data_IF_745931197149
#
_entry.id   IF_745931197149
#
_cell.length_a   1.000
_cell.length_b   1.000
_cell.length_c   1.000
_cell.angle_alpha   90.00
_cell.angle_beta   90.00
_cell.angle_gamma   90.00
#
_symmetry.space_group_name_H-M   'P 1'
#
loop_
_entity.id
_entity.type
_entity.pdbx_description
1 polymer ?
#
# COMPACT_ATOMS: atom_id res chain seq x y z
N UNK A 1 28.33 3.36 -28.52
CA UNK A 1 27.68 2.25 -27.78
C UNK A 1 27.91 2.11 -26.06
N UNK A 2 26.30 2.54 -26.51
CA UNK A 2 26.01 2.94 -24.62
C UNK A 2 26.46 1.16 -24.17
N UNK A 3 27.10 0.65 -22.90
CA UNK A 3 27.30 -0.80 -22.87
C UNK A 3 26.10 -0.89 -21.18
N UNK A 4 25.14 -1.67 -21.99
CA UNK A 4 23.81 -2.29 -21.42
C UNK A 4 24.47 -2.77 -19.76
N UNK A 5 24.12 -1.83 -18.44
CA UNK A 5 24.25 -2.30 -17.49
C UNK A 5 24.06 -3.46 -17.12
N UNK A 6 24.90 -3.92 -16.00
CA UNK A 6 24.43 -5.84 -16.17
C UNK A 6 23.28 -5.35 -15.24
N UNK A 7 22.36 -6.49 -15.46
CA UNK A 7 20.85 -6.78 -14.95
C UNK A 7 21.19 -6.98 -13.61
N UNK A 8 20.62 -6.08 -12.68
CA UNK A 8 20.70 -5.69 -11.17
C UNK A 8 19.38 -6.69 -10.37
N UNK A 9 19.86 -7.55 -9.59
CA UNK A 9 18.58 -8.64 -8.99
C UNK A 9 18.04 -7.80 -7.93
N UNK A 10 18.21 -6.80 -7.71
CA UNK A 10 17.60 -6.18 -6.17
C UNK A 10 17.03 -4.59 -6.80
N UNK A 11 16.13 -4.15 -6.40
CA UNK A 11 15.55 -2.79 -6.69
C UNK A 11 16.42 -1.71 -6.41
N UNK A 12 17.00 -1.64 -4.58
CA UNK A 12 17.65 -0.50 -4.04
C UNK A 12 18.76 -1.75 -3.76
N UNK A 13 19.28 -2.51 -2.26
CA UNK A 13 19.81 -3.06 -2.56
C UNK A 13 19.74 -4.46 -1.83
N UNK A 14 20.25 -5.70 -2.03
CA UNK A 14 20.39 -6.93 -1.17
C UNK A 14 19.50 -6.46 0.25
N UNK A 15 20.39 -5.90 1.03
CA UNK A 15 19.71 -5.68 2.23
C UNK A 15 18.38 -5.04 2.63
N UNK A 16 18.26 -3.72 1.89
CA UNK A 16 17.17 -3.07 1.95
C UNK A 16 15.88 -3.59 1.63
N UNK A 17 16.03 -4.67 0.42
CA UNK A 17 15.19 -5.16 -0.19
C UNK A 17 14.75 -6.30 0.49
N UNK A 18 15.60 -7.39 1.05
CA UNK A 18 15.39 -7.97 2.05
C UNK A 18 14.43 -7.36 3.29
N UNK A 19 14.96 -6.58 3.90
CA UNK A 19 14.38 -6.15 5.15
C UNK A 19 13.09 -5.43 4.63
N UNK A 20 12.38 -4.62 3.57
CA UNK A 20 11.47 -3.67 3.16
C UNK A 20 10.66 -4.91 2.70
N UNK A 21 10.98 -5.29 1.90
CA UNK A 21 10.00 -6.28 1.20
C UNK A 21 9.69 -8.08 2.34
N UNK A 22 11.34 -8.31 2.64
CA UNK A 22 11.18 -9.74 3.25
C UNK A 22 10.74 -9.49 4.88
N UNK A 23 11.62 -8.50 5.31
CA UNK A 23 11.31 -8.48 6.82
C UNK A 23 9.86 -8.42 6.66
N UNK A 24 9.43 -6.86 6.14
CA UNK A 24 7.61 -6.76 7.15
C UNK A 24 7.21 -7.77 6.53
N UNK A 25 6.66 -8.85 5.52
CA UNK A 25 6.56 -10.31 5.10
C UNK A 25 6.51 -10.73 6.09
N UNK A 26 7.79 -11.11 6.80
CA UNK A 26 8.09 -12.14 7.86
C UNK A 26 7.53 -11.52 9.43
N UNK A 27 7.74 -10.29 9.72
CA UNK A 27 6.95 -9.83 10.96
C UNK A 27 5.76 -9.54 10.87
N UNK A 28 5.10 -9.59 9.91
CA UNK A 28 3.40 -9.55 9.24
C UNK A 28 3.32 -10.66 9.81
N UNK A 29 3.40 -11.81 9.36
CA UNK A 29 3.46 -13.42 9.47
C UNK A 29 3.50 -13.59 10.90
N UNK A 30 4.33 -13.62 11.81
CA UNK A 30 5.08 -13.68 13.03
C UNK A 30 4.39 -12.54 13.72
N UNK A 31 3.60 -11.78 13.51
CA UNK A 31 2.48 -11.03 14.35
C UNK A 31 1.32 -11.63 14.47
N UNK A 32 0.79 -12.29 13.45
CA UNK A 32 -0.59 -13.23 13.31
C UNK A 32 -0.25 -14.66 14.07
N UNK A 33 1.03 -14.85 14.09
CA UNK A 33 1.33 -16.18 14.96
C UNK A 33 1.45 -15.51 16.26
N UNK A 34 1.94 -14.49 16.60
CA UNK A 34 1.96 -14.11 18.07
C UNK A 34 1.03 -13.54 18.56
N UNK A 35 -0.11 -13.45 17.98
CA UNK A 35 -1.41 -12.95 17.95
C UNK A 35 -2.16 -12.86 19.70
N UNK A 36 -2.34 -13.66 19.73
CA UNK A 36 -2.60 -15.07 21.17
C UNK A 36 -1.74 -13.98 22.25
N UNK A 37 -0.70 -13.72 22.29
CA UNK A 37 0.55 -13.06 23.51
C UNK A 37 0.24 -11.32 23.21
N UNK A 38 -0.29 -10.92 21.99
CA UNK A 38 -0.38 -9.41 21.99
C UNK A 38 -1.50 -8.60 21.92
N UNK A 39 -2.62 -9.59 22.22
CA UNK A 39 -3.89 -9.03 22.59
C UNK A 39 -4.79 -9.16 21.12
N UNK A 40 -4.24 -10.17 20.11
CA UNK A 40 -5.11 -10.28 18.96
C UNK A 40 -5.72 -12.15 18.93
N UNK A 41 -6.68 -11.96 17.91
CA UNK A 41 -6.74 -13.42 17.68
C UNK A 41 -6.44 -14.54 17.55
N UNK A 42 -6.13 -15.81 18.25
CA UNK A 42 -5.03 -16.93 17.90
C UNK A 42 -5.49 -17.11 16.23
N UNK A 43 -4.60 -17.76 15.33
CA UNK A 43 -5.04 -18.19 14.51
C UNK A 43 -6.10 -19.17 13.89
N UNK A 44 -7.21 -18.79 12.89
CA UNK A 44 -8.09 -19.95 12.64
C UNK A 44 -9.17 -19.65 13.59
N UNK A 45 -8.97 -19.00 14.77
CA UNK A 45 -10.23 -18.75 15.73
C UNK A 45 -11.32 -18.28 14.78
N UNK A 46 -12.53 -18.97 15.51
CA UNK A 46 -13.84 -18.94 15.10
C UNK A 46 -14.30 -17.37 15.57
N UNK A 47 -15.43 -16.59 14.94
CA UNK A 47 -15.88 -15.19 14.62
C UNK A 47 -16.50 -15.46 16.34
N UNK A 48 -16.36 -14.23 16.52
CA UNK A 48 -16.37 -14.02 18.29
C UNK A 48 -15.95 -14.40 19.18
N UNK A 49 -15.27 -15.48 19.19
CA UNK A 49 -14.03 -16.27 20.26
C UNK A 49 -13.43 -15.21 21.23
N UNK A 50 -13.02 -13.96 20.22
CA UNK A 50 -12.25 -12.94 20.65
C UNK A 50 -12.75 -12.08 20.36
N UNK A 51 -12.83 -10.40 21.37
CA UNK A 51 -13.31 -8.75 20.80
C UNK A 51 -12.70 -8.78 19.22
N UNK A 52 -13.60 -8.23 18.16
CA UNK A 52 -13.55 -7.82 17.13
C UNK A 52 -12.96 -6.98 16.47
N UNK A 53 -12.30 -5.80 17.60
CA UNK A 53 -11.49 -4.91 17.77
C UNK A 53 -9.82 -5.27 17.75
N UNK A 54 -9.10 -5.01 17.02
CA UNK A 54 -7.68 -5.03 16.91
C UNK A 54 -7.19 -4.20 18.29
N UNK A 55 -5.96 -4.75 18.99
CA UNK A 55 -5.81 -4.21 19.69
C UNK A 55 -5.04 -2.60 19.31
N UNK A 56 -5.12 -1.54 20.34
CA UNK A 56 -4.67 0.33 19.37
C UNK A 56 -3.98 -0.17 19.66
N UNK A 57 -2.41 -0.74 19.93
CA UNK A 57 -1.03 -0.69 18.82
C UNK A 57 -0.88 -1.09 17.54
N UNK A 58 -2.18 -1.88 17.42
CA UNK A 58 -1.89 -2.05 15.90
C UNK A 58 -2.04 -0.88 14.78
N UNK A 59 -3.80 -0.31 15.17
CA UNK A 59 -3.80 0.83 14.49
C UNK A 59 -2.97 1.91 14.75
N UNK A 60 -2.22 2.16 15.79
CA UNK A 60 -1.24 3.16 16.11
C UNK A 60 -0.02 2.91 15.23
N UNK A 61 0.14 1.21 15.18
CA UNK A 61 1.49 1.24 14.19
C UNK A 61 1.26 1.16 12.88
N UNK A 62 -0.04 0.56 12.67
CA UNK A 62 -0.42 0.34 10.88
C UNK A 62 -1.26 1.27 10.52
N UNK A 63 -2.02 1.77 10.76
CA UNK A 63 -3.07 2.57 10.46
C UNK A 63 -2.04 3.93 10.67
N UNK A 64 -2.06 4.43 11.44
CA UNK A 64 -1.72 5.81 12.13
C UNK A 64 0.09 6.18 11.32
N UNK A 65 0.72 5.04 12.12
CA UNK A 65 2.23 5.65 11.54
C UNK A 65 2.80 4.98 10.47
N UNK A 66 2.00 3.68 9.76
CA UNK A 66 1.96 3.27 8.41
C UNK A 66 1.12 3.60 7.09
N UNK A 67 -0.03 3.52 7.40
CA UNK A 67 -1.19 3.49 6.14
C UNK A 67 -1.23 4.88 5.96
N UNK A 68 -1.55 6.24 7.11
CA UNK A 68 -1.85 7.69 7.19
C UNK A 68 -0.34 7.89 6.42
N UNK A 69 0.65 8.09 7.18
CA UNK A 69 1.80 8.32 6.78
C UNK A 69 2.26 7.81 5.27
N UNK A 70 1.91 6.85 4.76
CA UNK A 70 2.80 6.96 3.49
C UNK A 70 1.90 7.57 2.15
N UNK A 71 0.49 7.90 2.56
CA UNK A 71 0.11 8.52 1.55
C UNK A 71 0.52 10.14 1.52
N UNK A 72 0.34 10.57 3.15
CA UNK A 72 1.32 11.68 3.13
C UNK A 72 2.59 11.80 2.28
N UNK A 73 3.44 10.79 2.45
CA UNK A 73 5.08 10.82 1.71
C UNK A 73 5.01 11.16 0.64
N UNK A 74 3.60 11.46 -0.09
CA UNK A 74 3.55 11.37 -1.62
C UNK A 74 4.42 12.97 -1.86
N UNK A 75 4.02 13.94 -0.86
CA UNK A 75 4.33 15.21 -0.70
C UNK A 75 5.78 15.57 -0.89
N UNK A 76 6.62 14.65 -0.28
CA UNK A 76 8.05 15.19 -0.30
C UNK A 76 8.67 14.27 -1.98
N UNK A 77 7.52 14.17 -2.99
CA UNK A 77 7.93 13.54 -4.04
C UNK A 77 7.45 15.14 -4.86
N UNK A 78 6.48 15.24 -5.02
CA UNK A 78 6.09 16.53 -4.81
C UNK A 78 6.07 17.82 -4.80
N UNK A 79 4.62 18.02 -3.79
CA UNK A 79 5.00 19.28 -3.52
C UNK A 79 5.72 19.93 -2.51
N UNK A 80 6.56 19.00 -1.98
CA UNK A 80 8.07 19.63 -1.32
C UNK A 80 9.35 19.63 -2.16
N UNK A 81 9.50 19.07 -3.65
CA UNK A 81 10.17 19.63 -4.38
C UNK A 81 9.54 20.55 -5.52
N UNK A 82 10.54 21.26 -5.63
CA UNK A 82 10.07 22.03 -6.98
C UNK A 82 10.42 21.98 -8.30
N UNK A 83 11.43 20.60 -8.35
CA UNK A 83 11.61 20.33 -9.31
C UNK A 83 10.71 19.63 -10.00
N UNK A 84 10.00 18.75 -9.30
CA UNK A 84 9.16 17.70 -9.65
C UNK A 84 7.60 18.95 -9.98
N UNK A 85 7.45 19.28 -9.04
CA UNK A 85 6.06 20.42 -9.22
C UNK A 85 6.30 20.98 -10.89
N UNK A 86 7.27 21.67 -10.71
CA UNK A 86 7.62 22.40 -12.08
C UNK A 86 7.42 21.37 -13.41
N UNK A 87 7.36 19.87 -13.35
CA UNK A 87 7.15 19.61 -14.19
C UNK A 87 5.65 19.07 -14.68
N UNK A 88 5.25 19.05 -13.79
CA UNK A 88 3.37 19.18 -14.15
C UNK A 88 2.36 19.72 -13.31
N UNK A 89 2.25 21.03 -12.96
CA UNK A 89 1.88 21.58 -12.26
C UNK A 89 0.61 21.68 -12.53
N UNK A 90 0.11 21.46 -13.82
CA UNK A 90 -1.50 21.49 -13.73
C UNK A 90 -2.01 20.19 -13.15
N UNK A 91 -1.22 19.00 -13.62
CA UNK A 91 -1.32 17.79 -12.92
C UNK A 91 -1.85 17.79 -11.39
N UNK A 92 -0.75 18.52 -11.01
CA UNK A 92 -0.35 18.25 -9.31
C UNK A 92 -1.61 19.44 -8.49
N UNK A 93 -2.08 20.31 -8.90
CA UNK A 93 -3.31 21.15 -8.75
C UNK A 93 -4.79 20.58 -9.24
N UNK A 94 -4.54 20.06 -9.83
CA UNK A 94 -5.90 19.69 -10.34
C UNK A 94 -6.16 18.54 -9.65
N UNK A 95 -5.42 17.57 -9.14
CA UNK A 95 -5.63 16.53 -8.62
C UNK A 95 -6.49 16.16 -7.03
N UNK A 96 -5.92 17.24 -5.89
CA UNK A 96 -6.72 17.23 -5.37
C UNK A 96 -8.03 18.01 -5.55
N UNK A 97 -8.09 19.14 -6.51
CA UNK A 97 -9.14 19.44 -6.92
C UNK A 97 -10.71 18.99 -7.35
N UNK A 98 -9.93 17.43 -8.21
CA UNK A 98 -10.63 16.55 -9.03
C UNK A 98 -11.71 15.46 -7.61
N UNK A 99 -10.75 15.23 -6.69
CA UNK A 99 -10.28 14.67 -5.64
C UNK A 99 -11.42 15.09 -4.38
N UNK A 100 -11.33 16.30 -4.65
CA UNK A 100 -12.37 16.99 -3.58
C UNK A 100 -13.71 17.14 -4.06
N UNK A 101 -14.01 17.20 -5.47
CA UNK A 101 -15.18 17.30 -6.26
C UNK A 101 -15.63 15.88 -6.42
N UNK A 102 -15.13 15.29 -6.98
CA UNK A 102 -15.94 13.39 -7.10
C UNK A 102 -16.10 12.99 -5.37
N UNK A 103 -15.51 13.52 -4.45
CA UNK A 103 -15.51 12.72 -3.25
C UNK A 103 -16.76 13.85 -2.59
N UNK A 104 -17.10 14.93 -2.79
CA UNK A 104 -18.57 15.72 -2.38
C UNK A 104 -19.67 15.30 -3.51
N UNK A 105 -19.55 14.79 -4.66
CA UNK A 105 -20.47 14.31 -5.90
C UNK A 105 -20.45 12.55 -5.44
N UNK A 106 -19.90 11.85 -4.30
CA UNK A 106 -19.79 11.03 -4.10
C UNK A 106 -20.88 10.65 -2.67
N UNK A 107 -20.03 11.69 -2.10
CA UNK A 107 -20.80 12.08 -0.56
C UNK A 107 -22.69 12.51 -0.49
N UNK A 108 -22.57 13.02 -1.65
CA UNK A 108 -23.69 13.57 -1.76
C UNK A 108 -25.11 12.47 -2.04
N UNK A 109 -24.16 11.70 -3.28
CA UNK A 109 -25.23 10.42 -3.59
C UNK A 109 -25.46 9.38 -2.48
N UNK A 110 -24.59 9.75 -1.52
CA UNK A 110 -24.57 9.01 -0.26
C UNK A 110 -24.16 8.29 0.64
N UNK A 111 -23.98 8.76 2.22
CA UNK A 111 -22.52 8.12 2.53
C UNK A 111 -22.16 6.32 2.07
N UNK A 112 -23.07 6.00 1.95
CA UNK A 112 -22.31 4.54 1.94
C UNK A 112 -21.74 4.16 0.55
N UNK A 113 -22.06 5.11 -0.57
CA UNK A 113 -21.89 5.26 -2.29
C UNK A 113 -20.22 6.03 -1.90
N UNK A 114 -20.24 6.99 -1.44
CA UNK A 114 -18.90 7.39 -0.66
C UNK A 114 -17.32 6.47 -0.50
N UNK A 115 -18.14 5.57 0.67
CA UNK A 115 -17.70 4.50 1.79
C UNK A 115 -16.91 3.29 0.74
N UNK A 116 -17.66 2.85 -0.03
CA UNK A 116 -17.91 1.88 -1.25
C UNK A 116 -16.86 1.88 -2.29
N UNK A 117 -17.22 3.29 -2.71
CA UNK A 117 -15.95 3.78 -4.03
C UNK A 117 -14.69 4.17 -3.23
N UNK A 118 -14.55 4.61 -2.29
CA UNK A 118 -13.38 4.81 -1.44
C UNK A 118 -12.60 3.40 -1.18
N UNK A 119 -13.34 2.83 -0.84
CA UNK A 119 -12.80 0.98 -0.24
C UNK A 119 -12.25 0.69 -1.40
N UNK A 120 -13.25 0.49 -2.60
CA UNK A 120 -12.61 0.01 -3.56
C UNK A 120 -10.89 0.52 -4.87
N UNK A 121 -11.54 1.84 -4.35
CA UNK A 121 -10.35 2.72 -4.90
C UNK A 121 -9.63 2.08 -4.38
N UNK A 122 -9.21 1.80 -2.84
CA UNK A 122 -7.84 1.47 -2.24
C UNK A 122 -8.03 0.16 -2.49
N UNK A 123 -8.54 -0.79 -2.66
CA UNK A 123 -7.82 -2.29 -2.81
C UNK A 123 -7.97 -2.28 -4.18
N UNK A 124 -7.49 -1.37 -5.07
CA UNK A 124 -6.99 -1.28 -6.56
C UNK A 124 -6.14 -0.27 -6.48
N UNK A 125 -5.78 0.54 -5.80
CA UNK A 125 -4.11 1.14 -5.45
C UNK A 125 -3.52 -0.11 -5.21
N UNK A 126 -3.88 -1.16 -3.49
CA UNK A 126 -3.18 -1.89 -3.13
C UNK A 126 -2.75 -2.57 -4.43
N UNK A 127 -3.29 -3.46 -5.38
CA UNK A 127 -3.34 -4.26 -6.05
C UNK A 127 -2.39 -4.02 -6.96
N UNK A 128 -2.63 -2.51 -7.54
CA UNK A 128 -1.61 -1.80 -8.75
C UNK A 128 -0.41 -1.92 -7.99
N UNK A 129 -0.44 -1.44 -6.72
CA UNK A 129 0.88 -1.32 -6.38
C UNK A 129 1.83 -2.62 -6.06
N UNK A 130 1.41 -3.68 -6.03
CA UNK A 130 2.03 -5.52 -5.90
C UNK A 130 2.10 -5.46 -6.84
N UNK A 131 1.53 -5.15 -7.64
CA UNK A 131 1.77 -5.50 -9.67
C UNK A 131 2.96 -4.57 -10.22
N UNK A 132 3.24 -3.19 -9.69
CA UNK A 132 4.13 -2.35 -9.96
C UNK A 132 5.45 -2.86 -9.15
N UNK A 133 5.51 -3.62 -8.32
CA UNK A 133 6.88 -4.07 -7.47
C UNK A 133 6.94 -4.93 -8.50
N UNK A 134 6.59 -6.07 -8.78
CA UNK A 134 6.96 -7.16 -9.62
C UNK A 134 7.08 -6.70 -11.18
N UNK A 135 6.42 -5.45 -11.88
CA UNK A 135 6.59 -4.46 -13.01
C UNK A 135 8.67 -4.03 -12.78
N UNK A 136 8.69 -3.42 -11.89
CA UNK A 136 10.02 -2.60 -11.79
C UNK A 136 10.98 -3.91 -11.80
N UNK A 137 11.30 -4.78 -10.73
CA UNK A 137 12.13 -5.38 -10.50
C UNK A 137 11.85 -6.70 -11.82
N UNK A 138 11.13 -7.12 -12.84
CA UNK A 138 11.11 -7.58 -14.29
C UNK A 138 12.00 -6.29 -15.59
N UNK A 139 11.69 -5.18 -14.93
CA UNK A 139 12.32 -3.84 -15.67
C UNK A 139 13.99 -3.36 -15.52
N UNK A 140 14.25 -4.20 -13.86
CA UNK A 140 15.34 -3.87 -13.40
C UNK A 140 16.17 -5.02 -14.01
N UNK A 141 15.81 -6.37 -14.13
CA UNK A 141 16.53 -7.69 -14.34
C UNK A 141 16.22 -7.57 -15.75
N UNK A 142 16.04 -6.93 -16.86
CA UNK A 142 16.04 -6.54 -17.90
C UNK A 142 15.46 -8.15 -18.41
N UNK A 143 13.98 -8.34 -17.97
CA UNK A 143 13.05 -9.03 -18.40
C UNK A 143 12.59 -8.94 -19.33
N UNK A 144 12.27 -9.30 -21.06
CA UNK A 144 12.02 -8.62 -21.66
C UNK A 144 10.64 -9.48 -22.54
N UNK A 145 11.02 -10.70 -22.24
CA UNK A 145 9.99 -11.75 -22.68
C UNK A 145 8.07 -11.79 -22.47
N UNK A 146 7.30 -11.66 -23.07
CA UNK A 146 6.37 -11.84 -23.56
C UNK A 146 5.44 -12.65 -22.63
N UNK A 147 5.56 -14.30 -22.63
CA UNK A 147 4.82 -14.80 -21.84
C UNK A 147 5.28 -14.87 -20.00
N UNK A 148 6.50 -14.22 -19.88
CA UNK A 148 6.85 -14.23 -18.39
C UNK A 148 5.93 -13.07 -17.93
N UNK A 149 5.98 -11.92 -18.84
CA UNK A 149 5.43 -10.89 -18.12
C UNK A 149 4.21 -11.06 -17.81
N UNK A 150 3.14 -12.03 -18.64
CA UNK A 150 1.86 -12.40 -18.24
C UNK A 150 2.18 -13.08 -17.51
N UNK A 151 2.82 -14.03 -17.61
CA UNK A 151 2.54 -15.13 -16.05
C UNK A 151 2.31 -14.35 -14.76
N UNK A 152 4.59 -13.53 -14.71
CA UNK A 152 3.88 -12.51 -13.43
C UNK A 152 2.90 -11.98 -12.98
N UNK A 153 2.31 -11.11 -14.21
CA UNK A 153 1.18 -10.35 -13.70
C UNK A 153 -0.12 -11.28 -13.75
N UNK A 154 -0.01 -11.83 -13.84
CA UNK A 154 -1.95 -12.67 -13.74
C UNK A 154 -1.11 -13.46 -12.11
N UNK A 155 0.01 -13.92 -12.03
CA UNK A 155 0.27 -14.52 -10.65
C UNK A 155 0.09 -13.27 -9.59
N UNK A 156 0.98 -12.23 -9.66
CA UNK A 156 0.44 -11.24 -8.58
C UNK A 156 -1.53 -10.87 -8.41
N UNK A 157 -1.94 -10.84 -9.50
CA UNK A 157 -2.97 -10.60 -9.42
C UNK A 157 -4.26 -11.38 -8.91
N UNK A 158 -3.44 -12.95 -9.16
CA UNK A 158 -4.78 -13.48 -8.58
C UNK A 158 -4.07 -13.59 -7.50
N UNK A 159 -2.86 -13.60 -6.84
CA UNK A 159 -2.53 -13.37 -5.28
C UNK A 159 -2.96 -12.13 -4.47
N UNK A 160 -3.89 -11.52 -5.12
CA UNK A 160 -4.93 -10.52 -4.54
C UNK A 160 -5.95 -10.90 -4.98
N UNK A 161 -6.56 -11.15 -6.06
CA UNK A 161 -8.33 -11.14 -6.16
C UNK A 161 -8.38 -12.55 -5.75
N UNK A 162 -8.07 -13.49 -5.73
CA UNK A 162 -8.52 -14.57 -4.87
C UNK A 162 -8.81 -14.00 -3.21
N UNK A 163 -8.21 -13.87 -2.32
CA UNK A 163 -8.53 -13.63 -1.24
C UNK A 163 -9.65 -12.15 -1.37
N UNK A 164 -9.22 -11.49 -2.01
CA UNK A 164 -10.71 -10.32 -2.34
C UNK A 164 -12.51 -11.21 -2.48
N UNK A 165 -12.03 -12.17 -3.84
CA UNK A 165 -12.94 -12.96 -3.85
C UNK A 165 -13.67 -13.64 -2.88
N UNK A 166 -12.72 -14.40 -2.72
CA UNK A 166 -13.21 -15.19 -0.57
C UNK A 166 -13.84 -14.00 -0.05
N UNK A 167 -13.01 -12.67 0.26
CA UNK A 167 -14.10 -12.02 1.40
C UNK A 167 -15.24 -11.56 0.98
N UNK A 168 -15.42 -11.26 -0.33
CA UNK A 168 -17.38 -10.97 -0.95
C UNK A 168 -18.39 -12.09 -1.02
N UNK A 169 -17.56 -13.76 -1.03
CA UNK A 169 -18.20 -14.66 -0.77
C UNK A 169 -18.61 -15.02 0.76
N UNK A 170 -17.80 -14.72 2.11
CA UNK A 170 -18.07 -14.23 3.26
C UNK A 170 -18.56 -12.79 3.83
N UNK A 171 -19.34 -12.71 3.18
CA UNK A 171 -19.67 -10.99 3.63
C UNK A 171 -20.40 -11.54 4.79
N UNK A 172 -21.08 -11.27 5.94
CA UNK A 172 -20.14 -10.20 6.70
C UNK A 172 -19.33 -10.70 7.55
N UNK A 173 -18.00 -10.10 7.72
CA UNK A 173 -16.84 -10.31 7.82
C UNK A 173 -16.45 -9.55 9.50
N UNK A 174 -15.59 -9.72 10.04
CA UNK A 174 -15.03 -9.28 11.34
C UNK A 174 -14.35 -8.24 10.87
N UNK A 175 -13.92 -7.56 10.15
CA UNK A 175 -13.26 -6.67 9.70
C UNK A 175 -13.99 -6.00 8.25
N UNK A 176 -13.45 -4.71 8.21
CA UNK A 176 -13.93 -4.18 6.70
C UNK A 176 -12.40 -3.68 6.12
N UNK A 177 -12.37 -2.97 5.37
CA UNK A 177 -11.64 -2.19 4.70
C UNK A 177 -11.43 -0.84 5.19
N UNK A 178 -12.30 -0.02 5.11
CA UNK A 178 -12.62 1.30 5.62
C UNK A 178 -13.59 1.56 7.13
N UNK A 179 -15.05 0.95 6.48
CA UNK A 179 -16.29 0.57 7.51
C UNK A 179 -16.98 -0.63 7.04
N UNK A 180 -17.58 -0.85 8.43
CA UNK A 180 -18.64 -1.99 8.22
C UNK A 180 -20.07 -2.17 6.72
N UNK A 181 -19.78 -2.74 5.95
CA UNK A 181 -20.94 -2.61 4.66
C UNK A 181 -20.14 -1.73 3.26
N UNK A 182 -18.99 -1.56 3.70
CA UNK A 182 -18.04 -0.89 2.65
C UNK A 182 -18.06 -1.85 1.30
N UNK A 183 -17.94 -3.22 1.15
CA UNK A 183 -18.01 -4.43 0.33
C UNK A 183 -19.14 -4.55 -0.13
N UNK A 184 -19.59 -4.77 -1.23
CA UNK A 184 -20.64 -5.58 -1.88
C UNK A 184 -20.86 -7.22 -1.66
N UNK A 185 -22.21 -7.22 -1.00
CA UNK A 185 -22.79 -8.75 -0.73
C UNK A 185 -22.78 -8.99 -1.61
N UNK A 186 -23.05 -10.83 -1.77
CA UNK A 186 -23.67 -11.26 -2.56
C UNK A 186 -22.89 -12.16 -3.51
N UNK A 187 -21.66 -12.62 -3.44
CA UNK A 187 -21.30 -13.30 -3.99
C UNK A 187 -21.25 -14.38 -4.55
N UNK A 188 -21.50 -15.45 -5.20
CA UNK A 188 -21.57 -17.08 -4.98
C UNK A 188 -20.12 -17.66 -4.23
N UNK A 189 -20.71 -18.34 -3.37
CA UNK A 189 -19.82 -19.63 -3.10
C UNK A 189 -18.82 -20.17 -4.03
N UNK A 190 -19.31 -20.75 -4.78
CA UNK A 190 -18.64 -21.11 -6.51
C UNK A 190 -17.39 -20.65 -6.63
N UNK A 191 -17.66 -19.08 -7.19
CA UNK A 191 -16.58 -17.91 -7.19
C UNK A 191 -15.29 -18.03 -6.40
N UNK A 192 -15.36 -18.28 -4.96
CA UNK A 192 -14.09 -18.61 -4.34
C UNK A 192 -13.79 -19.85 -5.04
N UNK A 193 -14.10 -20.89 -4.76
CA UNK A 193 -13.44 -22.62 -5.30
C UNK A 193 -13.07 -22.17 -6.83
N UNK A 194 -13.45 -21.37 -7.61
CA UNK A 194 -12.97 -21.26 -9.24
C UNK A 194 -11.31 -20.60 -9.27
N UNK A 195 -11.47 -19.65 -8.25
CA UNK A 195 -10.70 -18.89 -7.73
C UNK A 195 -9.31 -18.87 -7.24
N UNK A 196 -9.98 -19.86 -6.47
CA UNK A 196 -8.91 -20.64 -5.35
C UNK A 196 -8.13 -21.42 -6.56
N UNK A 197 -8.53 -22.63 -7.28
CA UNK A 197 -8.09 -23.40 -8.55
C UNK A 197 -6.90 -22.54 -9.53
N UNK A 198 -7.63 -21.03 -9.84
CA UNK A 198 -6.86 -20.29 -10.88
C UNK A 198 -5.31 -19.74 -9.89
N UNK A 199 -5.49 -19.37 -8.76
CA UNK A 199 -4.58 -18.46 -8.11
C UNK A 199 -3.43 -20.46 -7.76
N UNK A 200 -3.84 -21.06 -7.41
CA UNK A 200 -2.91 -22.61 -7.35
C UNK A 200 -2.50 -22.59 -8.72
N UNK A 201 -2.98 -22.74 -9.38
CA UNK A 201 -2.50 -22.80 -10.94
C UNK A 201 -1.59 -22.10 -11.05
N UNK A 202 -1.37 -20.86 -10.88
CA UNK A 202 -0.74 -19.38 -11.47
C UNK A 202 0.17 -19.30 -10.30
N UNK A 203 0.35 -19.95 -9.47
CA UNK A 203 1.41 -19.84 -8.45
C UNK A 203 2.06 -20.89 -8.54
N UNK A 204 1.65 -22.31 -8.98
CA UNK A 204 2.60 -23.66 -9.69
C UNK A 204 3.41 -23.02 -10.79
N UNK A 205 2.94 -22.47 -11.44
CA UNK A 205 3.35 -22.39 -12.61
C UNK A 205 4.16 -21.45 -12.95
N UNK A 206 3.91 -20.44 -12.08
CA UNK A 206 4.74 -19.38 -11.31
C UNK A 206 6.39 -19.99 -10.58
N UNK A 207 6.23 -20.90 -10.15
CA UNK A 207 7.16 -21.89 -9.15
C UNK A 207 7.93 -22.98 -10.15
N UNK A 208 7.32 -23.60 -11.53
CA UNK A 208 7.78 -24.59 -12.15
C UNK A 208 8.75 -23.48 -13.21
N UNK A 209 8.18 -22.66 -13.56
CA UNK A 209 8.41 -21.71 -14.16
C UNK A 209 10.29 -21.05 -13.94
N UNK A 210 10.32 -20.47 -12.11
CA UNK A 210 11.34 -19.99 -11.20
C UNK A 210 12.15 -21.33 -11.50
N UNK A 211 12.11 -22.52 -11.03
CA UNK A 211 12.67 -23.83 -10.81
C UNK A 211 13.09 -24.20 -12.22
N UNK A 212 13.07 -24.07 -13.28
CA UNK A 212 13.53 -24.35 -14.53
C UNK A 212 14.18 -23.19 -15.10
N UNK A 213 14.33 -21.60 -14.74
CA UNK A 213 15.11 -20.93 -14.79
C UNK A 213 16.61 -21.17 -14.00
N UNK A 214 16.38 -21.66 -12.71
CA UNK A 214 17.22 -21.86 -11.70
C UNK A 214 18.31 -23.07 -12.17
N UNK A 215 17.45 -24.27 -12.73
CA UNK A 215 17.98 -25.31 -13.30
C UNK A 215 18.70 -24.87 -14.53
N UNK A 216 18.06 -24.20 -15.47
CA UNK A 216 18.77 -23.25 -16.69
C UNK A 216 20.68 -22.92 -16.01
N UNK A 217 20.32 -22.38 -14.77
CA UNK A 217 21.69 -21.31 -14.63
C UNK A 217 21.57 -19.50 -14.78
N UNK A 218 20.08 -19.84 -15.04
CA UNK A 218 19.64 -18.25 -14.94
C UNK A 218 20.19 -17.79 -13.48
N UNK A 219 20.53 -16.20 -13.90
CA UNK A 219 20.60 -15.24 -12.74
C UNK A 219 18.74 -15.45 -11.94
N UNK A 220 18.91 -15.56 -11.00
CA UNK A 220 17.92 -15.48 -10.33
C UNK A 220 17.64 -13.89 -10.01
N UNK A 221 15.67 -13.92 -10.18
CA UNK A 221 15.07 -12.87 -9.58
C UNK A 221 14.81 -12.38 -8.49
N UNK A 222 15.44 -12.57 -7.23
CA UNK A 222 14.94 -13.30 -5.68
C UNK A 222 14.36 -11.71 -5.36
N UNK A 223 14.15 -10.60 -5.57
CA UNK A 223 13.88 -9.65 -5.23
C UNK A 223 12.24 -9.71 -5.92
N UNK A 224 11.60 -10.24 -7.18
CA UNK A 224 10.83 -10.00 -7.57
C UNK A 224 10.08 -11.89 -7.44
N UNK A 225 10.87 -12.89 -6.77
CA UNK A 225 10.07 -13.57 -6.05
C UNK A 225 10.20 -13.71 -4.51
N UNK A 226 10.39 -12.86 -3.83
CA UNK A 226 10.27 -12.00 -2.85
C UNK A 226 8.73 -11.40 -2.11
N UNK A 227 9.15 -10.38 -3.60
CA UNK A 227 7.68 -9.93 -3.03
C UNK A 227 6.38 -10.67 -3.71
N UNK A 228 6.31 -11.88 -4.85
CA UNK A 228 5.42 -12.39 -5.26
C UNK A 228 5.13 -13.43 -4.09
N UNK A 229 6.20 -14.06 -3.27
CA UNK A 229 5.84 -14.94 -2.29
C UNK A 229 4.80 -13.95 -1.20
N UNK A 230 5.98 -13.22 -0.78
CA UNK A 230 5.14 -11.73 0.34
C UNK A 230 3.85 -11.82 0.33
N UNK A 231 3.11 -11.30 -1.13
CA UNK A 231 2.33 -10.69 -1.90
C UNK A 231 1.03 -12.07 -1.12
N UNK A 232 1.52 -12.75 -1.48
CA UNK A 232 0.88 -14.12 -1.76
C UNK A 232 0.14 -15.02 -0.45
N UNK A 233 1.45 -14.94 0.53
CA UNK A 233 1.40 -15.25 1.81
C UNK A 233 0.22 -14.40 2.73
N UNK A 234 0.76 -12.87 2.48
CA UNK A 234 0.39 -12.08 3.42
C UNK A 234 -1.21 -11.96 3.35
N UNK A 235 -1.77 -11.41 1.87
CA UNK A 235 -3.06 -11.57 1.65
C UNK A 235 -3.82 -12.59 1.75
N UNK A 236 -3.35 -13.80 1.79
CA UNK A 236 -4.29 -15.08 2.09
C UNK A 236 -4.38 -15.57 3.78
N UNK A 237 -3.24 -15.06 4.33
CA UNK A 237 -3.34 -15.32 5.93
C UNK A 237 -4.13 -14.02 6.48
N UNK A 238 -3.98 -12.74 6.19
CA UNK A 238 -4.39 -12.11 6.67
C UNK A 238 -6.39 -11.79 6.28
N UNK A 239 -6.62 -12.58 5.01
CA UNK A 239 -7.68 -12.37 4.42
C UNK A 239 -8.53 -13.58 4.01
N UNK A 240 -7.79 -14.65 3.96
CA UNK A 240 -8.34 -16.22 3.62
C UNK A 240 -8.24 -16.98 4.77
N UNK A 241 -7.33 -17.07 5.37
CA UNK A 241 -7.30 -18.04 6.66
C UNK A 241 -7.30 -17.30 7.87
N UNK A 242 -7.58 -15.99 8.32
CA UNK A 242 -8.14 -15.34 9.20
C UNK A 242 -9.37 -14.62 8.93
N UNK A 243 -9.99 -14.12 9.88
CA UNK A 243 -11.49 -13.22 10.01
C UNK A 243 -11.17 -12.60 11.38
N UNK A 244 -10.01 -11.34 11.13
CA UNK A 244 -10.07 -10.61 12.20
C UNK A 244 -9.51 -9.67 11.83
N UNK A 245 -9.89 -8.09 12.48
CA UNK A 245 -9.17 -7.03 11.86
C UNK A 245 -7.42 -6.42 12.19
N UNK A 246 -7.15 -7.64 13.75
CA UNK A 246 -5.92 -7.80 13.73
C UNK A 246 -4.90 -8.58 12.54
N UNK A 247 -5.66 -9.50 12.13
CA UNK A 247 -4.73 -9.87 11.22
C UNK A 247 -4.52 -9.55 10.00
N UNK A 248 -5.74 -8.58 9.25
CA UNK A 248 -5.60 -7.92 7.76
C UNK A 248 -5.01 -6.89 8.20
N UNK A 249 -5.41 -6.17 9.67
CA UNK A 249 -4.36 -5.13 9.41
C UNK A 249 -2.75 -5.03 9.46
N UNK A 250 -2.35 -6.14 10.19
CA UNK A 250 -0.70 -6.51 10.37
C UNK A 250 -0.14 -7.38 9.09
N UNK A 251 -0.92 -8.16 8.21
CA UNK A 251 -0.34 -8.31 7.04
C UNK A 251 -0.74 -7.57 6.37
N UNK A 252 -1.75 -7.09 5.34
CA UNK A 252 -1.93 -6.02 4.43
C UNK A 252 -1.44 -4.80 4.58
N UNK A 253 -1.76 -4.21 5.74
CA UNK A 253 -1.30 -2.58 5.44
C UNK A 253 0.39 -2.66 5.71
N UNK A 254 1.25 -3.62 6.49
CA UNK A 254 2.06 -3.41 6.73
C UNK A 254 3.28 -3.59 5.38
N UNK A 255 2.83 -4.63 4.47
CA UNK A 255 3.28 -5.27 2.94
C UNK A 255 3.01 -4.37 2.33
N UNK A 256 2.22 -3.52 2.22
CA UNK A 256 1.73 -2.61 1.54
C UNK A 256 2.61 -1.12 1.92
N UNK A 257 2.19 -0.16 3.02
CA UNK A 257 3.13 1.10 3.56
C UNK A 257 4.53 0.61 3.84
N UNK A 258 4.68 0.17 4.24
CA UNK A 258 6.45 -0.21 4.60
C UNK A 258 7.10 0.17 3.45
N UNK A 259 6.86 -1.22 2.79
CA UNK A 259 8.13 -0.50 1.14
C UNK A 259 7.77 0.59 0.24
N UNK A 260 6.68 1.27 0.28
CA UNK A 260 6.20 2.63 -0.58
C UNK A 260 6.81 3.60 0.48
N UNK A 261 6.70 3.42 1.87
CA UNK A 261 7.64 4.87 2.51
C UNK A 261 9.14 4.47 2.05
N UNK A 262 9.49 3.39 1.86
CA UNK A 262 11.22 3.14 1.68
C UNK A 262 11.48 3.80 0.75
N UNK A 263 10.47 3.18 -0.67
CA UNK A 263 10.29 4.14 -1.82
C UNK A 263 10.89 5.40 -2.21
N UNK A 264 9.55 5.51 -1.45
CA UNK A 264 9.06 7.31 -1.70
C UNK A 264 10.18 7.78 -1.04
N UNK A 265 11.27 7.29 0.37
CA UNK A 265 12.08 7.84 1.09
C UNK A 265 13.37 8.39 0.28
N UNK A 266 13.85 6.78 -0.43
CA UNK A 266 14.96 6.45 -1.03
C UNK A 266 15.21 7.54 -2.57
N UNK A 267 14.20 8.12 -3.18
CA UNK A 267 13.55 8.68 -4.42
C UNK A 267 13.35 9.78 -4.31
N UNK A 268 13.03 10.22 -3.02
CA UNK A 268 13.09 11.65 -2.75
C UNK A 268 14.46 12.37 -1.80
N UNK A 269 15.14 11.21 -1.22
CA UNK A 269 16.40 11.98 -0.99
C UNK A 269 17.79 11.56 -2.21
N UNK A 270 17.24 11.08 -3.36
CA UNK A 270 18.05 11.11 -4.11
C UNK A 270 17.56 12.03 -5.30
N UNK A 271 16.69 12.35 -5.49
CA UNK A 271 15.87 13.86 -6.39
C UNK A 271 16.75 14.97 -5.52
N UNK A 272 16.89 14.78 -3.76
CA UNK A 272 16.78 16.33 -3.21
C UNK A 272 18.61 16.56 -3.41
N UNK A 273 19.46 15.62 -4.09
CA UNK A 273 20.75 16.09 -4.56
C UNK A 273 20.74 16.58 -5.92
N UNK A 274 19.89 16.23 -6.86
CA UNK A 274 19.69 16.98 -7.97
C UNK A 274 19.49 18.60 -7.77
N UNK A 275 20.46 19.49 -8.77
CA UNK A 275 20.50 20.57 -8.88
C UNK A 275 19.27 21.71 -8.54
N UNK A 276 18.77 20.91 -9.50
CA UNK A 276 17.10 21.34 -9.85
C UNK A 276 15.77 21.17 -8.68
N UNK A 277 16.39 20.60 -7.62
CA UNK A 277 15.59 20.18 -6.10
C UNK A 277 16.22 21.18 -5.41
N UNK A 278 17.22 21.81 -5.11
CA UNK A 278 17.98 22.51 -4.32
C UNK A 278 17.19 23.61 -3.97
N UNK A 279 17.45 23.77 -2.58
CA UNK A 279 16.59 25.45 -2.49
C UNK A 279 14.92 24.39 -1.86
N UNK A 280 14.57 23.66 -2.21
CA UNK A 280 13.37 23.08 -1.95
C UNK A 280 13.11 22.63 -0.32
N UNK A 281 12.18 22.31 0.00
CA UNK A 281 11.58 21.31 1.31
C UNK A 281 12.23 20.58 1.95
N UNK A 282 11.94 19.16 0.85
CA UNK A 282 12.65 17.54 0.48
C UNK A 282 13.93 17.69 0.61
N UNK A 283 14.97 19.22 0.14
CA UNK A 283 16.21 19.18 0.01
C UNK A 283 16.63 19.63 1.25
N UNK A 284 15.93 20.48 1.98
CA UNK A 284 16.35 20.79 3.39
C UNK A 284 16.55 19.81 4.10
N UNK A 285 14.86 18.92 4.45
CA UNK A 285 14.75 17.81 5.24
C UNK A 285 15.71 16.77 4.70
N UNK A 286 16.16 16.19 3.97
CA UNK A 286 16.56 15.12 3.38
C UNK A 286 18.39 15.30 2.85
N UNK A 287 18.74 16.14 2.95
CA UNK A 287 20.26 16.84 2.85
C UNK A 287 21.24 15.71 3.71
N UNK A 288 20.50 16.23 4.93
CA UNK A 288 21.69 15.81 6.24
C UNK A 288 22.18 14.21 6.11
N UNK A 289 22.77 14.22 7.15
CA UNK A 289 23.75 12.26 6.98
C UNK A 289 21.91 11.54 7.35
N UNK A 290 22.40 10.32 7.05
CA UNK A 290 21.33 9.13 6.65
C UNK A 290 20.39 9.16 7.77
N UNK A 291 21.32 8.87 8.91
CA UNK A 291 19.51 8.67 10.26
C UNK A 291 19.35 10.07 10.52
N UNK A 292 19.93 10.81 10.59
CA UNK A 292 19.04 11.89 10.65
C UNK A 292 17.72 12.46 9.67
N UNK A 293 18.14 12.18 8.35
CA UNK A 293 17.32 11.97 7.04
C UNK A 293 15.67 11.69 7.28
N UNK A 294 16.36 9.54 7.84
CA UNK A 294 15.23 8.85 8.10
C UNK A 294 14.43 9.79 9.59
N UNK A 295 14.95 10.22 10.51
CA UNK A 295 14.41 10.81 11.34
C UNK A 295 13.50 11.59 11.21
N UNK A 296 13.63 12.84 10.56
CA UNK A 296 13.08 13.78 10.09
C UNK A 296 11.96 13.54 8.81
N UNK A 297 11.75 12.49 8.05
CA UNK A 297 11.34 11.80 7.44
C UNK A 297 10.17 11.43 7.82
N UNK A 298 10.37 10.56 8.77
CA UNK A 298 9.79 9.56 9.91
C UNK A 298 8.47 11.03 10.29
N UNK A 299 9.45 11.22 11.34
CA UNK A 299 8.61 12.42 12.10
C UNK A 299 7.50 13.15 11.71
N UNK A 300 8.69 14.20 10.46
CA UNK A 300 7.46 14.91 9.67
C UNK A 300 5.98 14.36 9.45
N UNK A 301 5.93 13.19 8.67
CA UNK A 301 4.80 12.04 8.24
C UNK A 301 3.75 11.51 9.39
N UNK A 302 4.61 11.02 10.84
CA UNK A 302 3.71 10.80 11.54
C UNK A 302 3.06 12.30 12.50
N UNK A 303 3.99 13.21 12.16
CA UNK A 303 3.26 14.53 12.45
C UNK A 303 1.59 14.90 11.67
N UNK A 304 2.34 14.63 10.63
CA UNK A 304 0.81 15.05 9.43
C UNK A 304 -0.07 14.27 9.76
N UNK A 305 0.72 12.74 9.57
CA UNK A 305 -1.21 11.40 9.88
C UNK A 305 -1.54 11.99 11.08
N UNK A 306 -0.96 12.16 12.15
CA UNK A 306 -1.64 12.62 13.60
C UNK A 306 -2.72 13.76 13.36
N UNK A 307 -2.37 15.03 13.19
CA UNK A 307 -2.79 15.91 12.70
C UNK A 307 -4.17 15.51 11.92
N UNK A 308 -3.84 15.27 10.83
CA UNK A 308 -5.31 14.71 10.04
C UNK A 308 -5.64 12.98 10.90
N UNK A 309 -6.00 12.23 11.57
CA UNK A 309 -6.63 11.30 12.61
C UNK A 309 -7.24 12.06 13.44
N UNK A 310 -6.71 13.07 14.02
CA UNK A 310 -6.83 13.80 14.80
C UNK A 310 -8.52 14.26 14.66
N UNK A 311 -8.57 15.19 13.08
CA UNK A 311 -9.71 15.72 12.90
C UNK A 311 -10.68 14.74 12.45
N UNK A 312 -10.12 13.57 11.71
CA UNK A 312 -10.96 12.28 11.12
C UNK A 312 -11.84 11.90 12.80
N UNK A 313 -10.99 11.76 13.95
CA UNK A 313 -11.57 11.05 14.76
C UNK A 313 -12.41 12.20 15.19
N UNK A 314 -11.91 13.10 15.81
CA UNK A 314 -12.76 14.30 16.07
C UNK A 314 -14.16 14.28 16.09
N UNK A 315 -14.12 14.45 14.38
CA UNK A 315 -15.36 14.83 13.65
C UNK A 315 -16.12 13.71 13.30
N UNK A 316 -15.19 11.98 12.77
CA UNK A 316 -16.02 11.06 12.37
C UNK A 316 -15.98 10.00 13.30
N UNK A 317 -15.00 9.43 13.41
CA UNK A 317 -15.19 8.12 13.89
C UNK A 317 -15.76 7.98 15.94
N UNK A 318 -14.85 9.07 16.42
CA UNK A 318 -15.06 9.02 18.03
C UNK A 318 -14.63 7.79 18.34
N UNK A 319 -13.64 7.07 17.94
CA UNK A 319 -13.33 5.63 18.79
C UNK A 319 -12.15 5.53 19.81
N UNK A 320 -10.99 6.77 19.44
CA UNK A 320 -10.05 7.37 19.95
C UNK A 320 -10.11 8.39 20.89
N UNK A 321 -11.24 8.31 21.98
CA UNK A 321 -10.58 9.91 22.39
C UNK A 321 -9.67 9.74 23.87
N UNK A 322 -9.02 8.91 24.25
CA UNK A 322 -8.22 9.00 24.72
C UNK A 322 -6.72 9.44 24.18
N UNK A 323 -6.50 9.63 22.55
CA UNK A 323 -5.34 9.91 21.89
C UNK A 323 -5.89 11.20 21.51
N UNK A 324 -7.08 11.13 21.14
CA UNK A 324 -7.29 12.91 20.62
C UNK A 324 -8.30 13.44 21.28
N UNK A 325 -8.69 13.20 22.48
CA UNK A 325 -10.03 13.65 23.03
C UNK A 325 -11.44 13.88 23.02
N UNK A 326 -12.43 14.78 23.42
CA UNK A 326 -13.52 14.26 22.93
C UNK A 326 -14.15 14.77 21.76
N UNK A 327 -15.10 14.07 20.48
CA UNK A 327 -14.96 14.61 19.74
C UNK A 327 -16.27 15.95 19.84
N UNK A 328 -16.94 15.94 18.84
CA UNK A 328 -17.85 16.67 18.21
C UNK A 328 -18.61 16.72 17.12
N UNK A 329 -20.27 16.32 17.11
CA UNK A 329 -21.35 16.38 15.92
C UNK A 329 -20.88 17.48 15.03
N UNK A 330 -20.55 17.01 13.73
CA UNK A 330 -20.18 18.14 12.75
C UNK A 330 -21.82 18.41 12.00
N UNK A 331 -22.55 17.25 12.12
CA UNK A 331 -23.96 17.23 11.66
C UNK A 331 -23.88 17.36 9.93
N UNK A 332 -24.37 18.93 9.62
CA UNK A 332 -24.52 18.58 8.09
C UNK A 332 -23.32 18.82 7.53
N UNK A 333 -22.63 19.66 7.52
CA UNK A 333 -21.02 19.99 7.56
C UNK A 333 -19.89 18.42 7.20
N UNK A 334 -20.77 17.18 7.33
CA UNK A 334 -20.45 16.16 7.13
C UNK A 334 -19.92 15.94 5.30
N UNK A 335 -21.00 16.59 4.68
CA UNK A 335 -21.20 16.72 3.32
C UNK A 335 -19.96 17.11 2.60
N UNK A 336 -18.80 18.13 3.30
CA UNK A 336 -18.46 18.54 2.76
C UNK A 336 -16.76 18.21 3.55
N UNK A 337 -16.91 18.24 4.87
CA UNK A 337 -15.98 17.74 5.56
C UNK A 337 -15.15 16.34 5.83
N UNK A 338 -16.10 15.12 5.32
CA UNK A 338 -15.58 14.18 5.34
C UNK A 338 -14.28 13.68 3.68
N UNK A 339 -15.79 14.57 2.78
CA UNK A 339 -14.69 14.67 1.14
C UNK A 339 -12.85 15.12 1.21
N UNK A 340 -13.43 16.43 1.92
CA UNK A 340 -11.97 17.83 2.09
C UNK A 340 -11.15 16.29 2.93
N UNK A 341 -11.37 15.73 4.39
CA UNK A 341 -10.48 14.87 4.65
C UNK A 341 -9.93 13.91 3.99
N UNK A 342 -10.59 12.85 2.93
CA UNK A 342 -9.98 11.89 1.71
C UNK A 342 -9.59 12.52 0.90
N UNK A 343 -9.24 13.82 0.92
CA UNK A 343 -8.35 14.68 -0.52
C UNK A 343 -7.26 13.87 -0.42
N UNK A 344 -6.47 13.87 0.69
CA UNK A 344 -4.87 13.38 0.38
C UNK A 344 -4.60 11.76 0.12
N UNK A 345 -5.98 10.55 0.12
CA UNK A 345 -6.01 9.61 0.10
C UNK A 345 -6.25 9.46 -1.50
N UNK A 346 -7.05 10.17 -1.61
CA UNK A 346 -7.84 9.74 -3.10
C UNK A 346 -6.43 10.81 -4.16
N UNK A 347 -5.88 12.37 -4.10
CA UNK A 347 -4.90 12.39 -4.28
C UNK A 347 -3.63 12.04 -4.49
N UNK A 348 -3.35 10.95 -3.73
CA UNK A 348 -2.26 9.50 -3.39
C UNK A 348 -2.50 9.12 -4.44
N UNK A 349 -3.73 8.33 -4.48
CA UNK A 349 -3.47 7.10 -5.91
C UNK A 349 -4.01 7.71 -7.08
N UNK A 350 -4.84 8.64 -6.75
CA UNK A 350 -4.26 9.39 -8.98
C UNK A 350 -2.99 9.77 -9.28
N UNK A 351 -1.93 10.46 -8.26
CA UNK A 351 -0.47 10.62 -8.81
C UNK A 351 0.37 9.48 -8.94
N UNK A 352 0.26 8.30 -8.06
CA UNK A 352 0.52 7.16 -7.69
C UNK A 352 0.65 6.53 -9.66
N UNK A 353 -0.40 6.68 -9.98
CA UNK A 353 -0.72 6.56 -11.41
C UNK A 353 0.21 7.19 -12.79
N UNK A 354 1.19 7.78 -11.47
CA UNK A 354 1.75 8.93 -13.11
C UNK A 354 3.37 8.65 -12.81
N UNK A 355 3.41 8.69 -11.24
CA UNK A 355 4.55 8.96 -10.11
C UNK A 355 5.84 8.03 -10.83
N UNK A 356 5.14 6.53 -10.65
CA UNK A 356 6.21 5.31 -11.00
C UNK A 356 5.62 4.45 -11.96
N UNK A 357 5.47 5.22 -12.87
CA UNK A 357 5.73 5.41 -14.16
C UNK A 357 6.82 5.46 -15.05
N UNK A 358 8.40 3.93 -15.64
CA UNK A 358 9.16 4.84 -16.30
C UNK A 358 9.09 5.93 -17.54
N UNK A 359 7.56 5.83 -18.22
CA UNK A 359 7.36 6.81 -19.28
C UNK A 359 7.05 8.00 -18.94
N UNK A 360 5.80 8.33 -17.84
CA UNK A 360 5.31 9.53 -17.28
C UNK A 360 6.49 10.73 -16.50
N UNK A 361 7.46 9.17 -15.80
CA UNK A 361 8.67 10.15 -15.14
C UNK A 361 10.22 9.36 -15.52
N UNK A 362 10.91 10.45 -16.39
CA UNK A 362 12.28 10.28 -16.14
C UNK A 362 13.22 10.08 -15.42
N UNK A 363 12.81 10.59 -14.18
CA UNK A 363 13.70 10.86 -13.49
C UNK A 363 13.67 9.72 -12.66
N UNK A 364 12.68 9.19 -12.41
CA UNK A 364 12.52 7.55 -11.67
C UNK A 364 13.37 6.62 -12.49
N UNK A 365 13.89 6.31 -13.61
CA UNK A 365 14.87 5.57 -14.03
C UNK A 365 16.61 5.77 -13.87
N UNK A 366 16.62 7.13 -13.51
CA UNK A 366 17.94 7.64 -13.06
C UNK A 366 18.07 7.56 -11.60
N UNK A 367 17.01 7.61 -10.75
CA UNK A 367 17.35 7.83 -9.23
C UNK A 367 17.12 6.05 -8.82
N UNK A 368 16.44 5.78 -9.11
CA UNK A 368 15.91 3.94 -9.39
C UNK A 368 16.63 3.11 -10.35
#
# INVERSE_FOLDING_TARGET
>A
MTTAAAPRRWLFSAPIDLAVFGGTAALSLLLVLAGPWLGGPAPGAAPGAVPDAAPEWTWVTGVLLVDVAHVWSTAFVVYLDPAEWRRRPVLYALAPLAAFVAGVALYAAGEAAFWRALAYLAVFHFIRQQYGWVMMYRARGGERDRAGRWLDGATVYAATLYPLIVWHTRLPRAFSWMKQGDFIAGLPAGAATVAGWIYAALLAAYAVRAAAAAIAGRPAAWGKHLVVAATAACWYVGIVASNADYAFTVTNVFVHGVPYLALVYLYARAASREPASQGGVTARLLAPRQLRAIVVFCATLWAIAYLEELVWDRAIWHDRSWLFGAGADIGGAALIVVPLLAVPQLTHYILDGFLWRRRANPRLGRLL
#
